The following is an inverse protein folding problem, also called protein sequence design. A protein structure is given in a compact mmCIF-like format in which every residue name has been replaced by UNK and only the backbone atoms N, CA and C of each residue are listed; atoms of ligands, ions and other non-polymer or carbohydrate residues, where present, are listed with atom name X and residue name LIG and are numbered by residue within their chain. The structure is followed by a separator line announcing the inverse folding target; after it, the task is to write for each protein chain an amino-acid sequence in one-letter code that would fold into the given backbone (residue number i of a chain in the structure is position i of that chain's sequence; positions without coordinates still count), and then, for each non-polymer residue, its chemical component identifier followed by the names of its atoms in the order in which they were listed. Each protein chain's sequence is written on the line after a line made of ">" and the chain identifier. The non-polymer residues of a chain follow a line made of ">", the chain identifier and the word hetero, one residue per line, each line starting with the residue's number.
data_IF_388741824376
#
_entry.id   IF_388741824376
#
_cell.length_a   1.000
_cell.length_b   1.000
_cell.length_c   1.000
_cell.angle_alpha   90.00
_cell.angle_beta   90.00
_cell.angle_gamma   90.00
#
_symmetry.space_group_name_H-M   'P 1'
#
loop_
_entity.id
_entity.type
_entity.pdbx_description
1 polymer ?
#
# COMPACT_ATOMS: atom_id res chain seq x y z
N UNK A 1 -23.68 41.66 19.39
CA UNK A 1 -23.54 41.31 17.96
C UNK A 1 -22.70 40.36 17.56
N UNK A 2 -22.87 39.15 17.23
CA UNK A 2 -21.78 38.16 16.90
C UNK A 2 -21.16 38.66 15.57
N UNK A 3 -19.63 38.75 15.68
CA UNK A 3 -18.83 38.57 15.23
C UNK A 3 -19.34 38.04 13.01
N UNK A 4 -18.97 38.70 12.18
CA UNK A 4 -19.50 37.86 11.12
C UNK A 4 -18.28 37.49 10.83
N UNK A 5 -17.66 36.38 10.68
CA UNK A 5 -16.93 36.09 10.69
C UNK A 5 -16.56 35.77 8.35
N UNK A 6 -15.41 36.59 7.99
CA UNK A 6 -15.01 36.28 6.29
C UNK A 6 -14.91 34.69 6.37
N UNK A 7 -14.84 33.73 5.05
CA UNK A 7 -14.53 32.89 4.75
C UNK A 7 -13.06 31.96 5.22
N UNK A 8 -12.09 33.10 4.78
CA UNK A 8 -11.03 32.53 5.89
C UNK A 8 -10.45 32.41 7.08
N UNK A 9 -11.51 33.10 7.93
CA UNK A 9 -11.79 32.98 9.40
C UNK A 9 -12.94 31.91 9.85
N UNK A 10 -13.75 31.23 9.10
CA UNK A 10 -14.29 30.46 9.10
C UNK A 10 -13.36 28.58 8.47
N UNK A 11 -12.77 28.84 7.69
CA UNK A 11 -12.09 27.76 7.58
C UNK A 11 -10.84 27.47 7.89
N UNK A 12 -10.33 28.84 8.94
CA UNK A 12 -9.19 28.43 9.70
C UNK A 12 -9.87 27.95 11.11
N UNK A 13 -11.28 28.25 11.86
CA UNK A 13 -11.22 27.17 12.63
C UNK A 13 -11.95 25.92 12.20
N UNK A 14 -12.36 25.61 11.17
CA UNK A 14 -12.25 24.50 10.94
C UNK A 14 -11.03 23.53 10.89
N UNK A 15 -9.97 24.37 10.22
CA UNK A 15 -8.41 23.65 10.85
C UNK A 15 -8.32 23.17 11.75
N UNK A 16 -8.80 24.35 12.94
CA UNK A 16 -8.18 24.17 14.07
C UNK A 16 -8.93 22.73 14.86
N UNK A 17 -10.30 22.60 14.34
CA UNK A 17 -11.16 21.75 14.58
C UNK A 17 -10.48 19.92 14.46
N UNK A 18 -9.60 19.82 13.15
CA UNK A 18 -8.57 18.64 12.57
C UNK A 18 -7.57 18.75 13.66
N UNK A 19 -6.96 19.76 13.86
CA UNK A 19 -5.54 20.02 14.90
C UNK A 19 -5.22 19.13 16.16
N UNK A 20 -6.80 19.61 16.15
CA UNK A 20 -6.87 18.96 18.14
C UNK A 20 -6.89 17.51 18.30
N UNK A 21 -7.49 16.82 17.08
CA UNK A 21 -7.62 15.73 16.82
C UNK A 21 -6.47 14.78 16.45
N UNK A 22 -5.42 14.83 15.97
CA UNK A 22 -4.34 14.96 16.06
C UNK A 22 -3.41 15.04 17.42
N UNK A 23 -3.36 15.66 17.81
CA UNK A 23 -3.08 15.98 19.37
C UNK A 23 -3.35 15.18 20.51
N UNK A 24 -4.72 14.64 20.64
CA UNK A 24 -5.44 14.00 21.90
C UNK A 24 -5.23 12.65 21.16
N UNK A 25 -4.64 11.81 20.01
CA UNK A 25 -4.23 10.87 19.90
C UNK A 25 -2.49 10.05 20.05
N UNK A 26 -2.13 11.02 20.32
CA UNK A 26 -0.32 10.55 20.87
C UNK A 26 -0.50 10.63 21.73
N UNK A 27 -0.46 8.97 22.38
CA UNK A 27 -0.35 8.53 23.61
C UNK A 27 0.02 6.89 22.93
N UNK A 28 1.14 6.42 24.16
CA UNK A 28 2.11 4.92 24.16
C UNK A 28 0.79 3.99 23.26
N UNK A 29 1.19 3.57 21.93
CA UNK A 29 0.19 2.81 20.88
C UNK A 29 -0.17 3.39 19.72
N UNK A 30 0.39 3.15 18.67
CA UNK A 30 0.15 4.28 17.32
C UNK A 30 -1.53 3.93 17.00
N UNK A 31 -2.54 4.73 17.25
CA UNK A 31 -3.73 4.71 16.55
C UNK A 31 -3.65 6.18 15.98
N UNK A 32 -3.37 6.08 14.95
CA UNK A 32 -3.31 7.52 14.07
C UNK A 32 -5.30 7.18 13.24
N UNK A 33 -5.38 8.54 13.71
CA UNK A 33 -6.70 8.71 13.63
C UNK A 33 -7.15 8.48 11.73
N UNK A 34 -8.48 7.67 11.34
CA UNK A 34 -8.33 7.04 10.11
C UNK A 34 -8.89 8.62 9.27
N UNK A 35 -8.67 8.31 7.90
CA UNK A 35 -8.86 9.61 7.22
C UNK A 35 -10.03 9.70 7.33
N UNK A 36 -11.03 8.75 7.34
CA UNK A 36 -12.72 8.85 7.40
C UNK A 36 -12.83 9.52 8.80
N UNK A 37 -12.23 9.53 9.76
CA UNK A 37 -12.21 10.21 10.87
C UNK A 37 -12.24 11.95 11.12
N UNK A 38 -11.42 12.12 10.23
CA UNK A 38 -10.60 13.72 9.73
C UNK A 38 -11.99 13.62 8.58
N UNK A 39 -12.10 13.56 7.49
CA UNK A 39 -12.90 13.87 6.68
C UNK A 39 -14.37 14.05 7.46
N UNK A 40 -14.75 13.27 8.55
CA UNK A 40 -15.95 13.37 9.12
C UNK A 40 -16.24 14.61 9.70
N UNK A 41 -15.17 15.13 10.43
CA UNK A 41 -15.11 16.06 11.24
C UNK A 41 -14.71 17.41 10.81
N UNK A 42 -13.70 17.05 9.15
CA UNK A 42 -14.24 18.50 8.52
C UNK A 42 -15.22 18.63 7.85
N UNK A 43 -16.32 17.74 7.64
CA UNK A 43 -17.49 18.02 7.32
C UNK A 43 -18.61 18.35 8.57
N UNK A 44 -18.46 18.13 9.49
CA UNK A 44 -18.89 18.93 10.80
C UNK A 44 -18.79 20.20 11.27
N UNK A 45 -17.22 20.31 11.18
CA UNK A 45 -16.81 21.79 10.95
C UNK A 45 -16.78 22.39 9.81
N UNK A 46 -18.07 22.33 8.56
CA UNK A 46 -18.05 23.20 7.76
C UNK A 46 -19.35 23.54 8.02
N UNK A 47 -20.28 22.18 8.68
CA UNK A 47 -21.62 22.62 8.73
C UNK A 47 -22.04 23.74 10.02
N UNK A 48 -21.01 23.64 10.82
CA UNK A 48 -20.63 24.72 12.27
C UNK A 48 -20.76 25.59 11.74
N UNK A 49 -19.76 25.78 11.09
CA UNK A 49 -18.59 27.50 10.40
C UNK A 49 -19.81 27.59 9.22
N UNK A 50 -21.31 27.14 8.60
CA UNK A 50 -21.69 27.52 7.30
C UNK A 50 -20.48 28.02 6.17
N UNK A 51 -19.73 26.75 6.20
CA UNK A 51 -18.59 26.52 5.01
C UNK A 51 -20.06 25.52 3.68
N UNK A 52 -19.33 26.11 2.57
CA UNK A 52 -19.58 24.37 1.36
C UNK A 52 -18.62 24.29 0.65
N UNK A 53 -18.23 23.58 0.35
CA UNK A 53 -17.35 22.69 -0.89
C UNK A 53 -18.25 22.05 -1.97
N UNK A 54 -17.67 23.07 -3.62
CA UNK A 54 -18.34 23.13 -4.49
C UNK A 54 -17.17 22.39 -5.43
N UNK A 55 -17.27 21.03 -5.77
CA UNK A 55 -16.00 20.40 -6.42
C UNK A 55 -16.77 20.93 -8.22
N UNK A 56 -15.71 20.80 -9.11
CA UNK A 56 -16.13 21.04 -10.37
C UNK A 56 -14.85 20.69 -11.13
N UNK A 57 -14.96 20.50 -12.67
CA UNK A 57 -14.57 19.69 -13.61
C UNK A 57 -14.68 20.89 -14.26
N UNK A 58 -13.68 20.99 -14.50
CA UNK A 58 -13.48 21.58 -15.87
C UNK A 58 -13.56 21.33 -17.41
N UNK A 59 -14.72 22.05 -17.87
CA UNK A 59 -15.21 21.39 -19.44
C UNK A 59 -14.43 20.94 -20.25
N UNK A 60 -14.67 19.80 -21.21
CA UNK A 60 -13.33 19.51 -21.71
C UNK A 60 -11.86 19.05 -21.02
N UNK A 61 -11.75 18.51 -19.78
CA UNK A 61 -10.74 18.45 -19.54
C UNK A 61 -10.70 16.80 -19.21
N UNK A 62 -11.64 16.02 -19.32
CA UNK A 62 -11.50 14.80 -18.73
C UNK A 62 -10.96 13.74 -20.08
N UNK A 63 -9.83 13.07 -19.44
CA UNK A 63 -9.69 11.97 -20.59
C UNK A 63 -9.64 10.88 -19.83
N UNK A 64 -10.26 9.66 -20.58
CA UNK A 64 -9.82 7.84 -19.96
C UNK A 64 -9.21 7.07 -21.11
N UNK A 65 -8.20 6.52 -21.14
CA UNK A 65 -7.46 6.08 -21.67
C UNK A 65 -7.23 4.69 -21.30
N UNK A 66 -6.79 3.65 -22.13
CA UNK A 66 -6.26 2.61 -21.78
C UNK A 66 -4.71 2.69 -20.86
N UNK A 67 -4.82 1.40 -20.20
CA UNK A 67 -2.90 1.24 -19.81
C UNK A 67 -2.71 0.08 -19.79
N UNK A 68 -1.67 -0.41 -20.15
CA UNK A 68 -1.39 -1.84 -19.95
C UNK A 68 0.10 -1.31 -19.39
N UNK A 69 0.14 -2.47 -18.19
CA UNK A 69 1.46 -2.36 -18.18
C UNK A 69 1.91 -4.06 -17.45
N UNK A 70 3.26 -4.33 -17.14
CA UNK A 70 3.37 -5.82 -16.80
C UNK A 70 3.99 -5.89 -15.23
N UNK A 71 3.20 -6.85 -14.60
CA UNK A 71 3.36 -7.35 -13.12
C UNK A 71 3.70 -8.41 -13.27
N UNK A 72 5.09 -8.60 -12.20
CA UNK A 72 5.51 -9.46 -11.94
C UNK A 72 4.74 -10.27 -10.61
N UNK A 73 4.41 -12.08 -10.76
CA UNK A 73 3.55 -12.91 -9.96
C UNK A 73 4.21 -13.94 -9.25
N UNK A 74 4.39 -13.98 -8.52
CA UNK A 74 4.76 -15.66 -8.22
C UNK A 74 3.90 -16.12 -7.74
N UNK A 75 3.72 -17.86 -8.59
CA UNK A 75 2.80 -18.90 -7.85
C UNK A 75 3.05 -20.16 -7.99
N UNK A 76 3.06 -21.14 -7.78
CA UNK A 76 3.37 -22.47 -7.79
C UNK A 76 2.74 -23.21 -8.68
N UNK A 77 3.78 -24.31 -9.27
CA UNK A 77 3.39 -25.42 -10.06
C UNK A 77 2.40 -26.28 -9.27
N UNK A 78 1.83 -27.33 -10.07
CA UNK A 78 1.17 -28.53 -9.61
C UNK A 78 2.13 -29.48 -9.03
N UNK A 79 2.95 -29.22 -8.90
CA UNK A 79 4.37 -30.55 -7.58
C UNK A 79 4.60 -29.27 -6.47
N UNK A 80 4.13 -28.23 -6.19
CA UNK A 80 4.48 -27.21 -5.51
C UNK A 80 6.23 -26.05 -5.44
N UNK A 81 6.79 -26.31 -6.82
CA UNK A 81 7.52 -25.35 -7.21
C UNK A 81 7.43 -24.18 -7.19
N UNK A 82 7.60 -23.23 -7.29
CA UNK A 82 7.38 -21.98 -7.05
C UNK A 82 8.22 -21.09 -8.47
N UNK A 83 7.39 -20.55 -9.27
CA UNK A 83 7.75 -20.07 -10.23
C UNK A 83 7.24 -18.24 -10.45
N UNK A 84 8.22 -17.78 -10.90
CA UNK A 84 7.84 -16.10 -11.39
C UNK A 84 7.32 -16.22 -12.88
N UNK A 85 6.40 -15.12 -12.93
CA UNK A 85 5.97 -15.04 -14.49
C UNK A 85 5.46 -13.53 -14.56
N UNK A 86 5.50 -12.65 -16.05
CA UNK A 86 4.82 -11.49 -15.71
C UNK A 86 3.33 -11.69 -16.40
N UNK A 87 2.56 -10.63 -15.80
CA UNK A 87 1.29 -10.97 -16.36
C UNK A 87 0.87 -9.14 -16.88
N UNK A 88 0.50 -9.35 -18.13
CA UNK A 88 -0.20 -8.06 -18.80
C UNK A 88 -1.21 -7.72 -17.55
N UNK A 89 -1.14 -6.38 -17.46
CA UNK A 89 -2.41 -5.99 -16.78
C UNK A 89 -3.00 -4.76 -17.56
N UNK A 90 -4.16 -4.98 -18.47
CA UNK A 90 -4.96 -3.64 -18.93
C UNK A 90 -6.07 -3.12 -17.29
N UNK A 91 -5.76 -1.86 -17.55
CA UNK A 91 -6.65 -0.99 -16.79
C UNK A 91 -6.85 0.05 -17.29
N UNK A 92 -7.59 1.34 -17.03
CA UNK A 92 -7.94 2.83 -17.40
C UNK A 92 -7.30 3.77 -16.84
N UNK A 93 -6.14 4.51 -17.28
CA UNK A 93 -6.43 5.61 -16.71
C UNK A 93 -7.24 6.85 -16.96
N UNK A 94 -7.97 7.26 -15.82
CA UNK A 94 -8.86 8.66 -15.99
C UNK A 94 -8.31 9.94 -15.23
N UNK A 95 -8.03 11.39 -16.11
CA UNK A 95 -7.45 12.53 -15.79
C UNK A 95 -8.14 13.67 -15.84
N UNK A 96 -8.44 14.81 -14.93
CA UNK A 96 -9.07 16.20 -15.46
C UNK A 96 -8.71 16.90 -14.38
N UNK A 97 -9.11 17.78 -15.10
CA UNK A 97 -8.60 19.54 -14.56
C UNK A 97 -9.40 19.83 -13.19
N UNK A 98 -9.67 20.23 -12.14
CA UNK A 98 -10.54 20.09 -11.48
C UNK A 98 -10.45 21.56 -10.61
N UNK A 99 -11.55 22.17 -10.07
CA UNK A 99 -10.83 23.02 -9.34
C UNK A 99 -12.04 22.95 -7.89
N UNK A 100 -11.74 23.59 -6.74
CA UNK A 100 -12.65 23.15 -5.64
C UNK A 100 -13.07 24.30 -4.95
N UNK A 101 -13.97 24.52 -5.13
CA UNK A 101 -14.50 26.08 -4.88
C UNK A 101 -15.59 26.06 -3.17
N UNK A 102 -14.76 26.77 -1.93
CA UNK A 102 -15.12 26.84 -1.06
C UNK A 102 -16.14 28.47 -1.15
N UNK A 103 -17.67 28.15 -0.28
CA UNK A 103 -18.57 28.94 -0.68
C UNK A 103 -19.19 29.43 1.08
N UNK A 104 -18.70 30.49 0.88
CA UNK A 104 -19.80 31.02 2.15
C UNK A 104 -20.99 30.93 2.59
N UNK A 105 -21.55 29.81 3.29
CA UNK A 105 -22.91 30.60 3.16
C UNK A 105 -23.88 31.34 3.90
N UNK A 106 -23.17 32.14 4.34
CA UNK A 106 -23.64 33.39 4.86
C UNK A 106 -23.32 34.09 3.97
N UNK A 107 -22.98 34.27 3.40
CA UNK A 107 -22.08 35.39 1.86
C UNK A 107 -21.48 34.40 0.59
N UNK A 108 -23.20 34.11 0.36
CA UNK A 108 -22.93 33.31 -1.13
C UNK A 108 -22.03 33.46 -2.39
N UNK A 109 -21.67 35.58 -2.46
CA UNK A 109 -20.79 35.83 -3.07
C UNK A 109 -19.02 35.84 -2.73
N UNK A 110 -18.72 35.32 -1.38
CA UNK A 110 -18.12 35.46 -0.85
C UNK A 110 -17.42 33.71 -1.25
N UNK A 111 -16.46 33.55 -2.03
CA UNK A 111 -15.93 32.06 -2.31
C UNK A 111 -14.38 32.30 -2.55
N UNK A 112 -13.72 31.05 -2.80
CA UNK A 112 -12.00 30.72 -2.87
C UNK A 112 -12.11 29.71 -3.83
N UNK A 113 -11.62 29.94 -5.16
CA UNK A 113 -11.38 28.86 -6.04
C UNK A 113 -9.82 28.34 -5.64
N UNK A 114 -10.18 27.03 -5.47
CA UNK A 114 -8.44 26.30 -5.53
C UNK A 114 -8.48 25.78 -6.70
N UNK A 115 -7.77 25.41 -7.68
CA UNK A 115 -7.56 24.59 -8.69
C UNK A 115 -6.85 23.16 -8.27
N UNK A 116 -7.17 22.11 -8.79
CA UNK A 116 -6.69 21.03 -8.51
C UNK A 116 -6.63 20.28 -10.11
N UNK A 117 -6.47 18.66 -9.63
CA UNK A 117 -6.60 17.70 -10.47
C UNK A 117 -6.62 16.59 -10.33
N UNK A 118 -7.24 15.41 -10.96
CA UNK A 118 -8.12 14.29 -10.42
C UNK A 118 -7.30 13.28 -11.25
N UNK A 119 -6.50 12.04 -11.08
CA UNK A 119 -5.93 11.00 -11.50
C UNK A 119 -6.51 9.76 -10.84
N UNK A 120 -7.31 8.69 -11.82
CA UNK A 120 -7.80 7.39 -11.17
C UNK A 120 -7.17 6.90 -12.20
N UNK A 121 -7.09 5.39 -11.60
CA UNK A 121 -6.99 3.93 -12.36
C UNK A 121 -7.42 2.94 -11.92
N UNK A 122 -8.06 2.48 -12.82
CA UNK A 122 -8.98 0.62 -12.61
C UNK A 122 -8.87 0.06 -13.39
N UNK A 123 -9.42 -1.01 -13.64
CA UNK A 123 -9.97 -1.94 -14.51
C UNK A 123 -10.91 -1.95 -15.47
N UNK A 124 -11.99 -1.11 -14.79
CA UNK A 124 -13.02 -0.59 -15.02
C UNK A 124 -12.92 1.00 -15.10
N UNK A 125 -13.47 1.04 -16.82
CA UNK A 125 -13.36 2.89 -16.97
C UNK A 125 -14.35 3.41 -16.43
N UNK A 126 -15.36 3.00 -16.32
CA UNK A 126 -16.53 3.77 -15.22
C UNK A 126 -15.83 4.00 -14.04
N UNK A 127 -15.01 2.82 -13.13
CA UNK A 127 -15.16 3.03 -12.23
C UNK A 127 -13.90 4.08 -11.86
N UNK A 128 -12.83 3.64 -13.03
CA UNK A 128 -11.68 4.61 -12.83
C UNK A 128 -11.76 5.86 -12.56
N UNK A 129 -13.23 6.79 -13.30
CA UNK A 129 -13.43 7.77 -13.11
C UNK A 129 -14.30 8.20 -11.85
N UNK A 130 -14.98 7.60 -10.87
CA UNK A 130 -15.69 7.63 -9.99
C UNK A 130 -14.59 7.45 -8.46
N UNK A 131 -13.42 6.18 -8.98
CA UNK A 131 -12.44 6.69 -7.47
C UNK A 131 -11.80 7.57 -7.71
N UNK A 132 -11.51 8.23 -8.78
CA UNK A 132 -10.51 9.08 -8.79
C UNK A 132 -11.58 10.63 -8.35
N UNK A 133 -12.26 10.57 -8.64
CA UNK A 133 -13.00 11.93 -8.21
C UNK A 133 -12.89 11.47 -6.22
N UNK A 134 -13.45 10.60 -6.08
CA UNK A 134 -13.46 10.41 -4.38
C UNK A 134 -11.51 10.51 -4.01
N UNK A 135 -11.03 9.79 -4.75
CA UNK A 135 -9.64 10.30 -3.84
C UNK A 135 -9.10 11.64 -4.15
N UNK A 136 -9.56 12.91 -5.19
CA UNK A 136 -9.55 14.29 -5.63
C UNK A 136 -9.59 14.92 -4.54
N UNK A 137 -10.84 14.47 -4.21
CA UNK A 137 -11.57 15.23 -3.32
C UNK A 137 -11.00 14.73 -1.71
N UNK A 138 -10.77 13.79 -1.23
CA UNK A 138 -10.09 13.54 0.09
C UNK A 138 -9.11 14.10 0.02
N UNK A 139 -7.60 13.70 -1.13
CA UNK A 139 -6.45 14.10 -1.01
C UNK A 139 -6.65 15.74 -0.84
N UNK A 140 -7.26 16.68 -1.61
CA UNK A 140 -7.68 17.85 -1.49
C UNK A 140 -7.88 18.02 0.07
N UNK A 141 -9.17 18.03 0.69
CA UNK A 141 -9.29 17.95 1.95
C UNK A 141 -8.15 17.99 2.87
N UNK A 142 -7.53 16.98 2.70
CA UNK A 142 -6.16 16.55 3.46
C UNK A 142 -5.15 18.01 3.42
N UNK A 143 -4.82 17.92 2.16
CA UNK A 143 -3.89 18.75 1.91
C UNK A 143 -4.15 20.14 2.20
N UNK A 144 -5.45 20.77 1.94
CA UNK A 144 -5.54 21.97 2.01
C UNK A 144 -5.71 22.32 3.24
N UNK A 145 -5.88 21.78 4.10
CA UNK A 145 -6.15 21.67 6.16
C UNK A 145 -4.74 21.14 6.57
N UNK A 146 -4.14 20.94 5.90
CA UNK A 146 -2.50 20.60 6.10
C UNK A 146 -2.36 19.15 7.39
N UNK A 147 -2.98 17.96 7.20
CA UNK A 147 -3.68 17.11 7.50
C UNK A 147 -2.51 16.36 7.27
N UNK A 148 -1.16 15.69 8.64
CA UNK A 148 -0.36 14.77 7.90
C UNK A 148 -1.12 13.49 8.32
N UNK A 149 -1.39 12.68 7.37
CA UNK A 149 -1.48 11.29 7.72
C UNK A 149 -0.54 10.69 7.26
N UNK A 150 -0.53 9.66 7.88
CA UNK A 150 0.89 8.26 7.69
C UNK A 150 1.00 7.87 6.52
N UNK A 151 0.43 8.18 5.54
CA UNK A 151 0.74 8.16 4.04
C UNK A 151 1.40 8.88 3.59
N UNK A 152 1.54 10.34 4.04
CA UNK A 152 2.38 10.95 3.38
C UNK A 152 3.63 11.20 3.43
N UNK A 153 4.58 10.33 4.26
CA UNK A 153 5.82 10.16 4.29
C UNK A 153 6.29 9.21 3.08
N UNK A 154 6.60 9.08 1.97
CA UNK A 154 7.51 8.83 1.14
C UNK A 154 7.99 7.07 1.60
N UNK A 155 8.80 7.92 2.78
CA UNK A 155 9.53 6.26 3.42
C UNK A 155 9.14 6.03 4.29
N UNK A 156 7.76 6.14 4.66
CA UNK A 156 6.58 5.03 5.52
C UNK A 156 6.16 4.51 4.28
N UNK A 157 5.73 4.67 3.46
CA UNK A 157 5.07 3.59 1.99
C UNK A 157 5.90 2.48 1.76
N UNK A 158 7.58 3.26 1.16
CA UNK A 158 8.68 2.49 1.39
C UNK A 158 9.29 1.45 2.18
N UNK A 159 8.88 1.72 2.87
CA UNK A 159 9.48 0.67 4.42
C UNK A 159 7.96 -0.11 4.32
N UNK A 160 6.62 0.23 4.60
CA UNK A 160 5.74 -0.49 4.30
C UNK A 160 5.78 -1.50 3.21
N UNK A 161 5.91 -1.03 1.54
CA UNK A 161 6.42 -1.94 0.65
C UNK A 161 7.65 -3.33 1.11
N UNK A 162 8.80 -2.47 1.29
CA UNK A 162 9.83 -3.66 2.19
C UNK A 162 9.45 -4.68 2.83
N UNK A 163 8.61 -3.62 4.08
CA UNK A 163 8.74 -4.98 5.16
C UNK A 163 7.16 -6.41 4.49
N UNK A 164 6.45 -5.45 3.80
CA UNK A 164 5.57 -6.44 2.93
C UNK A 164 6.31 -7.77 1.60
N UNK A 165 7.45 -7.37 1.22
CA UNK A 165 8.33 -7.91 0.34
C UNK A 165 8.82 -9.09 1.32
N UNK A 166 9.22 -8.04 2.13
CA UNK A 166 10.20 -9.07 3.11
C UNK A 166 9.35 -10.10 3.80
N UNK A 167 8.17 -9.53 3.84
CA UNK A 167 7.29 -11.29 4.50
C UNK A 167 6.58 -12.02 3.84
N UNK A 168 6.52 -11.58 2.40
CA UNK A 168 6.09 -12.90 1.37
C UNK A 168 7.79 -13.29 1.27
N UNK A 169 8.54 -13.10 0.87
CA UNK A 169 10.00 -13.68 0.59
C UNK A 169 10.06 -14.83 1.88
N UNK A 170 10.01 -14.33 2.83
CA UNK A 170 9.51 -15.09 4.13
C UNK A 170 9.23 -16.44 4.49
N UNK A 171 7.96 -15.60 3.62
CA UNK A 171 6.40 -16.74 4.01
C UNK A 171 7.36 -18.05 2.83
N UNK A 172 7.97 -17.29 1.90
CA UNK A 172 8.03 -18.16 0.45
C UNK A 172 9.57 -19.08 1.07
N UNK A 173 10.59 -18.75 1.82
CA UNK A 173 11.18 -19.00 2.13
C UNK A 173 11.15 -20.38 2.94
N UNK A 174 10.06 -20.06 4.18
CA UNK A 174 9.26 -21.29 5.16
C UNK A 174 8.95 -22.52 4.31
N UNK A 175 7.94 -22.11 2.71
CA UNK A 175 7.42 -23.02 2.40
C UNK A 175 9.01 -23.96 1.71
N UNK A 176 9.52 -23.71 1.31
CA UNK A 176 10.54 -24.28 0.50
C UNK A 176 11.57 -25.00 1.27
N UNK A 177 11.12 -24.50 2.96
CA UNK A 177 12.22 -25.29 3.91
C UNK A 177 11.54 -26.50 3.93
N UNK A 178 10.36 -26.02 4.22
CA UNK A 178 9.16 -27.59 4.74
C UNK A 178 9.64 -28.38 3.50
N UNK A 179 10.00 -27.96 2.21
CA UNK A 179 10.05 -29.14 0.81
C UNK A 179 11.74 -29.76 1.58
N UNK A 180 12.68 -28.88 1.79
CA UNK A 180 13.90 -29.34 1.60
C UNK A 180 13.74 -30.04 3.09
N UNK A 181 13.39 -30.15 4.19
CA UNK A 181 13.00 -31.18 5.31
C UNK A 181 12.26 -32.05 5.16
N UNK A 182 11.70 -32.04 4.06
CA UNK A 182 10.85 -33.29 3.34
C UNK A 182 11.76 -34.31 2.83
N UNK A 183 12.31 -33.37 2.28
CA UNK A 183 13.23 -34.36 1.25
C UNK A 183 14.11 -35.12 1.81
N UNK A 184 15.06 -33.96 3.06
CA UNK A 184 16.55 -34.49 3.61
C UNK A 184 15.97 -35.58 4.80
N UNK A 185 14.78 -35.36 5.38
CA UNK A 185 14.61 -36.81 6.31
C UNK A 185 13.67 -38.26 5.44
N UNK A 186 13.70 -37.88 3.87
CA UNK A 186 13.45 -39.34 3.72
C UNK A 186 14.70 -39.77 3.15
N UNK A 187 15.47 -38.82 2.51
CA UNK A 187 17.19 -38.99 2.32
C UNK A 187 17.94 -40.28 3.21
N UNK A 188 17.50 -39.18 4.48
CA UNK A 188 18.14 -39.97 5.53
C UNK A 188 17.61 -41.41 6.56
N UNK A 189 16.61 -41.45 5.91
CA UNK A 189 15.91 -42.84 6.22
C UNK A 189 16.45 -43.90 5.55
N UNK A 190 16.37 -43.73 4.11
CA UNK A 190 17.53 -45.11 3.25
C UNK A 190 18.97 -44.71 3.64
N UNK A 191 19.13 -43.94 3.83
CA UNK A 191 21.04 -43.36 4.17
C UNK A 191 21.27 -42.85 5.42
N UNK A 192 21.38 -43.39 6.74
CA UNK A 192 21.18 -43.09 7.83
C UNK A 192 22.36 -43.05 8.53
N UNK A 193 23.75 -42.76 7.18
CA UNK A 193 25.34 -43.19 7.42
C UNK A 193 25.92 -41.42 7.15
N UNK A 194 25.15 -40.98 6.51
CA UNK A 194 25.14 -39.66 5.42
C UNK A 194 24.96 -37.99 5.88
N UNK A 195 24.63 -38.28 7.25
CA UNK A 195 23.76 -37.13 8.69
C UNK A 195 25.04 -35.86 8.47
N UNK A 196 26.52 -36.79 8.93
CA UNK A 196 27.60 -35.64 8.23
C UNK A 196 27.70 -34.77 7.10
N UNK A 197 27.25 -35.47 6.10
CA UNK A 197 27.40 -35.11 4.62
C UNK A 197 26.98 -33.94 4.20
N UNK A 198 25.25 -34.46 4.44
CA UNK A 198 23.92 -33.78 4.53
C UNK A 198 24.38 -32.07 4.97
N UNK A 199 25.05 -32.32 6.03
CA UNK A 199 24.73 -31.13 7.47
C UNK A 199 26.22 -29.93 6.54
N UNK A 200 27.49 -31.17 6.33
CA UNK A 200 28.48 -30.32 5.61
C UNK A 200 27.97 -29.69 4.05
N UNK A 201 27.12 -30.18 3.36
CA UNK A 201 25.79 -29.47 2.33
C UNK A 201 25.80 -28.21 3.02
N UNK A 202 24.34 -28.36 3.81
CA UNK A 202 23.90 -27.33 4.70
C UNK A 202 23.98 -26.10 4.88
N UNK A 203 25.61 -26.95 5.36
CA UNK A 203 26.38 -25.06 6.30
C UNK A 203 26.86 -24.57 5.38
N UNK A 204 26.86 -24.92 4.20
CA UNK A 204 26.88 -23.74 2.98
C UNK A 204 26.16 -22.44 3.12
N UNK A 205 24.53 -23.13 3.55
CA UNK A 205 23.74 -22.12 3.41
C UNK A 205 23.07 -21.62 4.89
N UNK A 206 23.73 -22.10 6.10
CA UNK A 206 22.53 -21.66 7.24
C UNK A 206 24.03 -22.13 8.63
N UNK A 207 24.50 -21.62 9.18
CA UNK A 207 25.67 -21.59 10.42
C UNK A 207 24.99 -23.02 11.02
N UNK A 208 25.79 -24.13 10.89
CA UNK A 208 26.13 -24.96 11.17
C UNK A 208 25.03 -26.35 10.73
N UNK A 209 24.35 -25.59 9.54
CA UNK A 209 23.83 -26.74 8.78
C UNK A 209 22.39 -26.48 8.96
N UNK A 210 22.10 -25.87 10.18
CA UNK A 210 19.95 -25.08 10.12
C UNK A 210 19.87 -24.51 9.48
N UNK A 211 19.13 -25.17 8.38
CA UNK A 211 18.29 -24.72 7.10
C UNK A 211 17.23 -23.72 7.90
N UNK A 212 16.48 -24.63 8.50
CA UNK A 212 15.03 -23.35 9.43
C UNK A 212 15.56 -22.43 9.82
N UNK A 213 16.99 -21.93 9.63
CA UNK A 213 17.41 -20.31 9.83
C UNK A 213 17.57 -19.89 8.94
N UNK A 214 16.96 -20.23 7.58
CA UNK A 214 17.03 -19.57 6.39
C UNK A 214 15.59 -18.89 5.67
N UNK A 215 16.18 -17.38 6.35
CA UNK A 215 14.86 -16.41 5.98
C UNK A 215 14.56 -15.97 4.61
N UNK A 216 15.68 -16.24 3.20
CA UNK A 216 15.51 -16.10 1.81
C UNK A 216 15.25 -16.86 1.22
N UNK A 217 14.31 -16.79 0.18
CA UNK A 217 13.43 -17.33 -0.68
C UNK A 217 14.66 -18.07 -1.94
N UNK A 218 15.45 -17.33 -1.89
CA UNK A 218 16.61 -17.60 -3.39
C UNK A 218 17.36 -18.18 -1.91
N UNK A 219 17.81 -17.96 -1.85
CA UNK A 219 18.82 -19.19 -0.82
C UNK A 219 18.32 -20.81 -0.21
N UNK A 220 17.14 -20.87 0.47
CA UNK A 220 16.48 -21.76 0.27
C UNK A 220 16.28 -22.72 -1.00
N UNK A 221 15.98 -21.67 -2.00
CA UNK A 221 15.61 -22.70 -3.17
C UNK A 221 16.97 -23.51 -4.01
N UNK A 222 18.24 -22.59 -3.66
CA UNK A 222 19.48 -22.60 -3.65
C UNK A 222 20.06 -24.32 -2.75
N UNK A 223 19.64 -24.26 -2.11
CA UNK A 223 19.97 -25.03 -0.87
C UNK A 223 19.26 -26.60 -1.27
N UNK A 224 17.70 -26.51 -1.78
CA UNK A 224 16.85 -27.49 -2.05
C UNK A 224 17.43 -28.02 -3.46
N UNK A 225 17.80 -27.49 -4.13
CA UNK A 225 18.64 -27.75 -5.51
C UNK A 225 20.15 -27.99 -5.58
N UNK A 226 20.67 -27.67 -4.67
CA UNK A 226 21.76 -28.40 -4.34
C UNK A 226 22.06 -30.01 -3.02
N UNK A 227 20.94 -30.01 -2.68
CA UNK A 227 20.68 -31.01 -2.32
C UNK A 227 20.21 -32.22 -3.21
N UNK A 228 19.01 -32.01 -3.65
CA UNK A 228 18.37 -32.66 -4.99
C UNK A 228 19.53 -33.50 -5.81
N UNK A 229 20.31 -31.95 -6.16
CA UNK A 229 21.22 -32.35 -6.83
C UNK A 229 22.83 -33.20 -6.57
N UNK A 230 22.92 -33.08 -4.98
CA UNK A 230 24.28 -33.58 -4.54
C UNK A 230 23.62 -35.51 -4.25
N UNK A 231 22.53 -35.60 -3.99
CA UNK A 231 21.74 -36.88 -3.05
C UNK A 231 21.09 -37.51 -3.78
N UNK A 232 20.17 -37.22 -4.59
CA UNK A 232 19.14 -37.63 -5.42
C UNK A 232 19.23 -37.92 -6.61
N UNK A 233 19.86 -37.03 -7.71
CA UNK A 233 20.17 -36.91 -8.91
C UNK A 233 21.75 -37.51 -9.29
N UNK A 234 22.23 -37.13 -8.68
CA UNK A 234 24.04 -38.06 -8.36
C UNK A 234 24.04 -39.30 -8.32
N UNK A 235 23.28 -40.24 -7.66
CA UNK A 235 23.29 -41.44 -7.31
C UNK A 235 22.84 -42.22 -8.26
#
# INVERSE_FOLDING_TARGET
>A
MAEVLNLYQKLAKIRRLVEVVQKNKSGYGYKYVTDDELLAKITVGMDKHGVSLVPSIVPGSIKVEPYTYKKTKRDKQKDGTPFVYEETVNEFTAVCDMAYIWVNNDNPEETITVPWAMVGQQSDASQCLGSGLTYSMRYFLLKYFNVATPDDDPDNWRSKQRATEAAEDKALAEQIINTLDGVVKDYLAEHPKSGEEVKKLLAKYAKGGNYFAITESALAAKALEDFQTTFIKGA
#
